data_IF_598937862673
#
_entry.id   IF_598937862673
#
_cell.length_a   1.000
_cell.length_b   1.000
_cell.length_c   1.000
_cell.angle_alpha   90.00
_cell.angle_beta   90.00
_cell.angle_gamma   90.00
#
_symmetry.space_group_name_H-M   'P 1'
#
loop_
_entity.id
_entity.type
_entity.pdbx_description
1 polymer ?
#
# COMPACT_ATOMS: atom_id res chain seq x y z
N UNK A 1 20.97 8.60 -25.82
CA UNK A 1 19.61 8.33 -24.83
C UNK A 1 18.51 7.46 -25.54
N UNK A 2 18.15 6.36 -24.76
CA UNK A 2 17.04 5.51 -25.62
C UNK A 2 16.00 6.11 -25.32
N UNK A 3 14.96 5.94 -26.14
CA UNK A 3 13.40 6.62 -26.71
C UNK A 3 12.50 6.56 -24.78
N UNK A 4 12.83 5.16 -24.22
CA UNK A 4 11.72 5.24 -23.07
C UNK A 4 12.39 6.34 -22.25
N UNK A 5 13.82 6.77 -22.42
CA UNK A 5 14.41 8.12 -20.92
C UNK A 5 14.10 9.55 -22.00
N UNK A 6 13.44 9.67 -23.17
CA UNK A 6 13.09 10.65 -24.11
C UNK A 6 11.40 10.80 -23.46
N UNK A 7 10.56 9.81 -23.75
CA UNK A 7 9.61 9.67 -23.28
C UNK A 7 9.35 10.30 -21.65
N UNK A 8 10.40 9.51 -20.85
CA UNK A 8 10.21 9.84 -19.22
C UNK A 8 10.48 11.43 -19.13
N UNK A 9 11.56 11.76 -19.19
CA UNK A 9 11.91 13.13 -19.89
C UNK A 9 10.42 14.03 -19.86
N UNK A 10 9.96 13.68 -20.80
CA UNK A 10 8.78 14.58 -21.62
C UNK A 10 7.71 14.22 -20.81
N UNK A 11 7.14 13.40 -20.31
CA UNK A 11 5.46 13.12 -19.89
C UNK A 11 5.68 13.14 -18.60
N UNK A 12 6.88 12.53 -18.13
CA UNK A 12 6.93 12.72 -16.39
C UNK A 12 8.46 13.02 -15.93
N UNK A 13 8.42 14.30 -16.29
CA UNK A 13 9.77 15.16 -15.87
C UNK A 13 10.10 15.15 -14.41
N UNK A 14 9.37 15.18 -13.13
CA UNK A 14 9.62 14.99 -12.12
C UNK A 14 9.42 13.60 -11.07
N UNK A 15 9.33 12.90 -12.05
CA UNK A 15 8.73 11.53 -11.66
C UNK A 15 10.17 10.79 -10.84
N UNK A 16 9.64 10.17 -9.63
CA UNK A 16 10.66 9.36 -8.82
C UNK A 16 10.20 8.11 -9.31
N UNK A 17 11.26 7.12 -8.70
CA UNK A 17 10.85 5.61 -9.13
C UNK A 17 9.89 4.77 -7.72
N UNK A 18 9.95 5.52 -6.48
CA UNK A 18 9.14 5.36 -5.82
C UNK A 18 7.98 6.30 -5.18
N UNK A 19 7.07 6.94 -6.34
CA UNK A 19 6.45 7.67 -5.90
C UNK A 19 5.38 7.66 -5.42
N UNK A 20 4.54 6.29 -5.85
CA UNK A 20 3.45 6.22 -4.68
C UNK A 20 3.55 5.86 -2.84
N UNK A 21 5.24 4.87 -2.89
CA UNK A 21 5.26 5.47 -1.24
C UNK A 21 5.88 6.95 -0.77
N UNK A 22 6.01 7.58 -1.77
CA UNK A 22 6.13 9.34 -1.50
C UNK A 22 5.04 9.73 -1.39
N UNK A 23 4.05 9.19 -1.83
CA UNK A 23 2.30 10.16 -1.34
C UNK A 23 1.95 9.22 -0.21
N UNK A 24 2.33 7.89 -0.17
CA UNK A 24 1.44 7.61 1.01
C UNK A 24 2.46 7.78 2.08
N UNK A 25 3.84 7.87 2.17
CA UNK A 25 4.33 8.43 3.26
C UNK A 25 3.47 10.10 4.00
N UNK A 26 3.48 10.61 3.11
CA UNK A 26 2.98 12.39 2.99
C UNK A 26 1.18 11.96 3.61
N UNK A 27 0.79 10.76 3.11
CA UNK A 27 -0.67 11.22 3.59
C UNK A 27 -0.29 10.61 5.22
N UNK A 28 0.67 9.56 5.67
CA UNK A 28 1.09 9.08 6.98
C UNK A 28 1.55 10.10 7.58
N UNK A 29 1.99 10.99 7.50
CA UNK A 29 3.10 12.27 8.13
C UNK A 29 1.77 13.44 8.25
N UNK A 30 0.49 13.33 7.32
CA UNK A 30 -0.19 14.03 7.47
C UNK A 30 -1.57 13.31 9.03
N UNK A 31 -1.43 12.37 9.35
CA UNK A 31 -2.12 11.83 10.72
C UNK A 31 -0.88 11.43 11.70
N UNK A 32 0.15 11.42 11.93
CA UNK A 32 1.12 11.63 12.95
C UNK A 32 1.30 12.38 13.21
N UNK A 33 1.83 12.55 14.74
CA UNK A 33 2.47 13.09 15.71
C UNK A 33 3.65 12.92 16.41
N UNK A 34 4.60 13.48 17.00
CA UNK A 34 5.56 13.12 17.67
C UNK A 34 5.61 12.48 18.74
N UNK A 35 4.31 12.34 19.64
CA UNK A 35 4.24 11.28 20.87
C UNK A 35 3.23 10.70 20.56
N UNK A 36 2.88 10.56 18.69
CA UNK A 36 1.82 9.14 18.71
C UNK A 36 2.46 7.93 18.93
N UNK A 37 1.78 6.86 19.33
CA UNK A 37 2.16 5.45 19.43
C UNK A 37 1.42 4.94 18.18
N UNK A 38 2.53 4.36 16.98
CA UNK A 38 2.33 3.83 15.52
C UNK A 38 2.51 2.42 15.50
N UNK A 39 1.75 2.01 14.41
CA UNK A 39 1.83 0.18 13.80
C UNK A 39 1.85 0.52 12.69
N UNK A 40 2.95 -0.21 12.22
CA UNK A 40 3.07 -0.48 10.86
C UNK A 40 3.49 -2.58 10.81
N UNK A 41 1.51 -2.20 9.84
CA UNK A 41 1.28 -3.63 9.44
C UNK A 41 1.99 -4.16 8.40
N UNK A 42 2.57 -4.93 8.68
CA UNK A 42 3.46 -6.03 7.19
C UNK A 42 4.57 -5.06 7.10
N UNK A 43 5.27 -4.66 8.35
CA UNK A 43 6.62 -3.79 8.54
C UNK A 43 8.03 -4.69 7.38
N UNK A 44 7.68 -5.83 7.29
CA UNK A 44 9.14 -6.30 7.03
C UNK A 44 10.25 -6.11 7.37
N UNK A 45 11.29 -6.26 6.35
CA UNK A 45 12.88 -6.14 6.70
C UNK A 45 13.17 -4.55 6.83
N UNK A 46 12.58 -3.22 6.66
CA UNK A 46 12.74 -1.78 6.50
C UNK A 46 13.89 -1.88 5.53
N UNK A 47 13.66 -2.05 4.50
CA UNK A 47 14.12 -2.04 2.72
C UNK A 47 13.12 -0.34 2.62
N UNK A 48 12.26 -0.15 2.41
CA UNK A 48 11.37 0.90 2.20
C UNK A 48 11.84 2.43 2.69
N UNK A 49 12.94 2.94 2.26
CA UNK A 49 13.22 4.08 2.91
C UNK A 49 12.13 5.19 3.34
N UNK A 50 11.32 5.44 2.66
CA UNK A 50 9.78 6.00 3.00
C UNK A 50 9.15 5.73 4.28
N UNK A 51 9.48 4.51 4.51
CA UNK A 51 8.48 3.84 5.45
C UNK A 51 9.45 4.29 7.30
N UNK A 52 10.27 4.89 6.91
CA UNK A 52 11.28 5.22 8.09
C UNK A 52 11.15 7.05 8.84
N UNK A 53 9.89 6.74 9.50
CA UNK A 53 9.19 7.50 10.22
C UNK A 53 9.96 8.15 12.02
N UNK A 54 11.47 7.50 12.19
CA UNK A 54 11.97 7.73 13.58
C UNK A 54 12.34 9.06 14.02
N UNK A 55 12.59 10.18 12.69
CA UNK A 55 12.09 11.64 12.67
C UNK A 55 11.24 12.28 13.45
N UNK A 56 9.97 11.77 12.98
CA UNK A 56 8.83 12.19 13.03
C UNK A 56 8.18 12.03 14.21
N UNK A 57 7.79 10.62 14.48
CA UNK A 57 7.46 9.62 15.68
C UNK A 57 8.39 8.96 16.51
N UNK A 58 8.30 9.21 17.26
CA UNK A 58 9.39 8.13 18.62
C UNK A 58 9.39 6.87 18.96
N UNK A 59 7.42 6.23 18.89
CA UNK A 59 7.36 5.24 18.53
C UNK A 59 6.73 4.32 17.17
N UNK A 60 7.26 3.51 16.51
CA UNK A 60 6.58 2.94 15.62
C UNK A 60 7.01 1.54 16.10
N UNK A 61 6.43 0.68 16.01
CA UNK A 61 6.29 -0.49 16.28
C UNK A 61 5.66 -1.69 14.59
N UNK A 62 6.04 -2.47 14.54
CA UNK A 62 5.80 -3.63 13.28
C UNK A 62 5.15 -4.82 13.40
N UNK A 63 4.33 -5.36 13.07
CA UNK A 63 4.08 -6.85 13.10
C UNK A 63 4.83 -7.24 11.16
N UNK A 64 5.20 -8.23 11.07
CA UNK A 64 4.76 -8.83 9.83
C UNK A 64 5.48 -10.51 10.20
N UNK A 65 5.19 -11.23 8.99
CA UNK A 65 5.00 -13.09 9.32
C UNK A 65 6.33 -13.45 9.41
N UNK A 66 6.92 -11.89 7.86
CA UNK A 66 8.84 -12.46 8.23
C UNK A 66 9.40 -11.89 9.43
N UNK A 67 10.26 -12.71 9.72
CA UNK A 67 10.86 -12.90 10.95
C UNK A 67 11.98 -11.69 10.80
N UNK A 68 12.37 -11.16 9.63
CA UNK A 68 13.55 -10.43 9.47
C UNK A 68 12.84 -8.78 9.91
N UNK A 69 11.64 -8.67 10.60
CA UNK A 69 10.85 -7.93 11.09
C UNK A 69 11.78 -7.36 12.25
N UNK A 70 12.05 -8.53 13.21
CA UNK A 70 12.34 -8.30 14.39
C UNK A 70 14.13 -7.18 14.31
N UNK A 71 14.47 -7.22 13.25
CA UNK A 71 16.04 -6.79 12.73
C UNK A 71 15.40 -5.42 11.77
N UNK A 72 14.45 -4.88 11.57
CA UNK A 72 14.12 -3.56 11.06
C UNK A 72 14.40 -2.06 11.43
N UNK A 73 15.24 -1.35 10.98
CA UNK A 73 15.94 -0.34 11.58
C UNK A 73 15.06 0.65 11.61
N UNK A 74 13.88 0.70 10.97
CA UNK A 74 12.91 2.06 11.31
C UNK A 74 11.90 1.63 12.31
N UNK A 75 12.07 0.59 13.27
CA UNK A 75 10.97 0.74 13.67
C UNK A 75 11.42 0.84 15.98
N UNK A 76 10.64 0.73 16.65
CA UNK A 76 11.33 0.98 17.92
C UNK A 76 11.19 -0.70 18.21
N UNK A 77 10.20 -1.14 17.63
CA UNK A 77 10.34 -2.70 18.76
C UNK A 77 9.45 -3.68 16.90
N UNK A 78 9.94 -4.57 16.65
CA UNK A 78 9.38 -5.42 15.59
C UNK A 78 9.23 -7.38 16.13
N UNK A 79 8.09 -7.53 15.69
CA UNK A 79 7.44 -8.57 16.19
C UNK A 79 6.80 -9.66 14.75
N UNK A 80 7.52 -10.63 14.81
CA UNK A 80 6.70 -11.97 13.95
C UNK A 80 5.82 -12.34 14.66
N UNK A 81 4.58 -11.67 13.83
CA UNK A 81 3.11 -11.80 13.93
C UNK A 81 2.24 -11.73 12.70
N UNK A 82 0.95 -12.31 12.61
CA UNK A 82 -0.01 -12.09 11.26
C UNK A 82 -0.63 -10.96 12.01
N UNK A 83 -1.51 -10.39 11.02
CA UNK A 83 -3.01 -9.22 11.21
C UNK A 83 -3.80 -9.68 11.85
N UNK A 84 -3.95 -10.99 11.52
CA UNK A 84 -4.91 -11.26 12.53
C UNK A 84 -5.25 -11.83 13.68
N UNK A 85 -4.13 -11.78 14.11
CA UNK A 85 -3.51 -11.29 15.90
C UNK A 85 -2.59 -10.68 16.37
N UNK A 86 -2.83 -9.70 16.15
CA UNK A 86 -1.85 -8.01 16.58
C UNK A 86 -1.71 -8.47 18.14
N UNK A 87 -0.08 -8.79 18.41
CA UNK A 87 0.35 -9.12 19.61
C UNK A 87 0.32 -7.86 20.37
N UNK A 88 -0.21 -6.76 20.56
CA UNK A 88 -0.57 -5.92 21.40
C UNK A 88 -2.23 -5.52 22.14
N UNK A 89 -2.25 -4.86 22.80
CA UNK A 89 -3.53 -4.83 23.94
C UNK A 89 -4.57 -3.93 23.22
N UNK A 90 -5.65 -3.81 23.65
CA UNK A 90 -6.58 -2.75 23.30
C UNK A 90 -6.33 -1.15 23.47
N UNK A 91 -6.73 -0.40 22.04
CA UNK A 91 -6.49 0.78 22.44
C UNK A 91 -5.06 1.64 22.65
N UNK A 92 -4.53 0.64 22.08
CA UNK A 92 -2.62 0.65 22.30
C UNK A 92 -2.49 1.87 21.54
N UNK A 93 -3.03 1.65 19.93
CA UNK A 93 -2.52 2.53 18.82
C UNK A 93 -2.93 3.88 18.60
N UNK A 94 -2.24 4.86 18.41
CA UNK A 94 -3.36 6.29 17.93
C UNK A 94 -2.98 6.18 16.06
N UNK A 95 -2.45 5.53 15.54
CA UNK A 95 -2.14 4.89 13.86
C UNK A 95 -2.00 3.55 13.98
N UNK A 96 -2.95 3.18 12.81
CA UNK A 96 -2.26 1.74 12.18
C UNK A 96 -2.02 1.95 10.64
N UNK A 97 -1.10 1.46 9.95
CA UNK A 97 -0.88 1.56 8.71
C UNK A 97 -0.10 0.67 7.88
N UNK A 98 -0.88 0.16 6.84
CA UNK A 98 -0.32 -0.87 5.87
C UNK A 98 0.10 -0.48 4.50
N UNK A 99 1.41 -0.81 4.22
CA UNK A 99 2.21 -0.38 2.37
C UNK A 99 1.95 -1.69 1.83
N UNK A 100 0.82 -1.70 1.00
CA UNK A 100 0.81 -2.75 0.49
C UNK A 100 0.92 -4.50 0.28
N UNK A 101 0.73 -4.42 1.64
CA UNK A 101 -0.12 -5.27 2.64
C UNK A 101 -1.99 -6.00 2.68
N UNK A 102 -2.63 -4.87 1.84
CA UNK A 102 -4.09 -5.16 1.96
C UNK A 102 -4.52 -6.24 0.58
N UNK A 103 -3.31 -6.39 -0.54
CA UNK A 103 -3.54 -7.40 -1.32
C UNK A 103 -3.21 -8.93 -1.20
N UNK A 104 -2.81 -9.57 -0.11
CA UNK A 104 -2.14 -10.52 0.60
C UNK A 104 -3.15 -11.08 1.71
N UNK A 105 -4.18 -10.30 2.31
CA UNK A 105 -5.00 -10.68 3.19
C UNK A 105 -5.95 -11.62 2.47
N UNK A 106 -5.47 -12.79 3.28
CA UNK A 106 -6.71 -13.89 3.13
C UNK A 106 -7.97 -13.71 3.40
N UNK A 107 -8.15 -12.91 4.69
CA UNK A 107 -9.19 -12.75 5.67
C UNK A 107 -9.61 -11.28 6.15
N UNK A 108 -9.12 -10.16 5.17
CA UNK A 108 -9.28 -9.20 5.31
C UNK A 108 -10.29 -8.54 6.85
N UNK A 109 -11.42 -9.19 7.08
CA UNK A 109 -12.40 -8.62 7.96
C UNK A 109 -11.42 -9.16 9.45
N UNK A 110 -11.15 -10.16 9.68
CA UNK A 110 -10.39 -10.45 11.00
C UNK A 110 -9.14 -9.77 11.05
N UNK A 111 -8.59 -9.22 10.03
CA UNK A 111 -7.42 -8.31 10.16
C UNK A 111 -8.07 -6.87 10.91
N UNK A 112 -8.83 -6.27 9.81
CA UNK A 112 -9.51 -5.17 10.26
C UNK A 112 -10.34 -4.82 11.48
N UNK A 113 -10.90 -6.04 12.02
CA UNK A 113 -11.39 -6.35 13.18
C UNK A 113 -10.10 -6.39 14.21
N UNK A 114 -8.79 -6.62 14.39
CA UNK A 114 -7.86 -6.57 14.80
C UNK A 114 -7.30 -5.17 14.59
N UNK A 115 -7.08 -4.54 14.08
CA UNK A 115 -6.80 -3.03 13.43
C UNK A 115 -8.15 -2.10 14.51
N UNK A 116 -8.91 -2.61 14.50
CA UNK A 116 -10.39 -1.88 15.02
C UNK A 116 -9.95 -1.86 16.69
N UNK A 117 -9.42 -3.16 17.54
CA UNK A 117 -9.44 -3.79 18.35
C UNK A 117 -7.97 -2.38 18.99
N UNK A 118 -6.95 -3.20 18.35
CA UNK A 118 -5.88 -1.91 18.88
C UNK A 118 -5.52 -0.58 18.49
N UNK A 119 -6.38 0.17 18.11
CA UNK A 119 -6.68 1.45 17.48
C UNK A 119 -7.13 1.94 19.06
N UNK A 120 -6.81 3.44 19.41
CA UNK A 120 -7.48 4.22 20.52
C UNK A 120 -8.78 4.37 19.68
N UNK A 121 -9.71 5.09 20.83
CA UNK A 121 -10.56 6.00 20.22
C UNK A 121 -10.58 7.30 19.51
N UNK A 122 -10.87 7.63 18.28
CA UNK A 122 -10.16 8.44 17.27
C UNK A 122 -9.61 7.84 16.66
N UNK A 123 -8.47 6.68 16.64
CA UNK A 123 -7.35 6.52 15.94
C UNK A 123 -7.54 6.39 14.90
N UNK A 124 -6.45 6.15 14.38
CA UNK A 124 -6.83 6.26 12.48
C UNK A 124 -5.42 4.58 11.66
N UNK A 125 -6.59 4.48 11.09
CA UNK A 125 -6.18 3.42 10.15
C UNK A 125 -5.74 4.19 8.71
N UNK A 126 -4.94 3.79 7.91
CA UNK A 126 -4.05 4.14 6.65
C UNK A 126 -4.06 2.55 5.89
N UNK A 127 -4.70 2.84 4.40
CA UNK A 127 -4.09 1.22 4.09
C UNK A 127 -3.72 1.89 2.52
N UNK A 128 -2.77 1.27 2.33
CA UNK A 128 -2.46 1.52 0.44
C UNK A 128 -1.98 0.47 -0.04
N UNK A 129 -2.77 0.19 -1.41
CA UNK A 129 -2.91 -1.20 -2.16
C UNK A 129 -2.88 -1.22 -3.76
N UNK A 130 -2.58 -1.87 -4.27
CA UNK A 130 -3.39 -1.90 -6.21
C UNK A 130 -4.53 -1.67 -6.33
N UNK A 131 -5.28 -0.93 -7.11
CA UNK A 131 -6.53 -1.39 -6.95
C UNK A 131 -6.89 -2.51 -8.07
N UNK A 132 -7.95 -3.45 -7.58
CA UNK A 132 -8.05 -4.68 -8.09
C UNK A 132 -8.39 -4.00 -9.86
N UNK A 133 -9.03 -3.15 -9.92
CA UNK A 133 -9.99 -3.00 -11.13
C UNK A 133 -8.39 -2.37 -12.62
N UNK A 134 -7.54 -1.88 -12.19
CA UNK A 134 -6.52 -1.66 -12.83
C UNK A 134 -6.10 -2.47 -14.01
N UNK A 135 -5.69 -1.99 -15.14
CA UNK A 135 -4.81 -3.56 -16.23
C UNK A 135 -3.86 -4.10 -15.44
N UNK A 136 -2.98 -3.91 -14.69
CA UNK A 136 -2.29 -4.85 -14.32
C UNK A 136 -2.41 -5.76 -13.37
N UNK A 137 -3.39 -5.58 -12.06
CA UNK A 137 -3.92 -6.63 -11.15
C UNK A 137 -4.93 -7.41 -12.27
N UNK A 138 -5.42 -7.30 -13.18
CA UNK A 138 -6.40 -7.64 -14.25
C UNK A 138 -5.39 -8.78 -15.18
N UNK A 139 -4.39 -8.48 -15.43
CA UNK A 139 -3.26 -8.80 -16.23
C UNK A 139 -2.99 -10.18 -15.41
N UNK A 140 -2.32 -9.65 -14.19
CA UNK A 140 -1.48 -10.76 -13.21
C UNK A 140 -3.05 -12.12 -12.83
N UNK A 141 -3.89 -11.90 -12.51
CA UNK A 141 -4.71 -12.89 -12.75
C UNK A 141 -5.11 -13.64 -13.74
N UNK A 142 -4.79 -13.02 -14.90
CA UNK A 142 -4.78 -14.31 -16.12
C UNK A 142 -3.46 -14.43 -16.56
N UNK A 143 -2.51 -14.46 -16.11
CA UNK A 143 -1.29 -14.83 -16.38
C UNK A 143 -0.69 -15.79 -15.24
N UNK A 144 0.42 -17.10 -15.58
CA UNK A 144 0.70 -17.75 -14.94
C UNK A 144 1.82 -17.22 -14.25
N UNK A 145 1.89 -18.14 -12.61
CA UNK A 145 2.45 -17.34 -11.61
C UNK A 145 3.87 -17.36 -12.11
N UNK A 146 4.77 -18.66 -12.68
CA UNK A 146 5.71 -18.24 -14.10
C UNK A 146 5.94 -17.46 -14.49
N UNK A 147 5.21 -16.82 -15.21
CA UNK A 147 5.34 -15.46 -15.89
C UNK A 147 5.74 -14.53 -14.91
N UNK A 148 4.83 -14.38 -13.50
CA UNK A 148 4.98 -13.32 -12.82
C UNK A 148 6.47 -13.58 -11.99
N UNK A 149 7.16 -14.34 -11.55
CA UNK A 149 8.46 -14.61 -11.01
C UNK A 149 9.14 -14.37 -12.47
N UNK A 150 9.56 -14.47 -13.73
CA UNK A 150 10.11 -14.14 -14.39
C UNK A 150 10.22 -12.67 -14.71
N UNK A 151 8.92 -11.98 -14.91
CA UNK A 151 8.85 -10.73 -14.99
C UNK A 151 9.45 -9.74 -13.49
N UNK A 152 9.66 -10.49 -12.53
CA UNK A 152 9.34 -9.53 -11.42
C UNK A 152 11.16 -9.72 -11.38
N UNK A 153 11.86 -10.58 -12.01
CA UNK A 153 13.28 -11.00 -12.14
C UNK A 153 13.68 -10.03 -12.97
N UNK A 154 13.26 -9.73 -13.63
CA UNK A 154 13.74 -8.37 -15.27
C UNK A 154 13.19 -6.93 -14.93
N UNK A 155 13.03 -7.32 -13.60
CA UNK A 155 12.74 -5.59 -12.83
C UNK A 155 13.37 -5.77 -11.63
N UNK A 156 14.57 -6.48 -11.43
CA UNK A 156 15.39 -6.81 -10.15
C UNK A 156 14.86 -6.72 -9.00
N UNK A 157 13.80 -7.47 -8.96
CA UNK A 157 13.09 -7.82 -7.61
C UNK A 157 13.47 -9.27 -7.02
N UNK A 158 13.63 -9.93 -6.30
CA UNK A 158 14.32 -10.84 -5.38
C UNK A 158 12.35 -11.87 -5.48
N UNK A 159 12.83 -12.86 -5.68
CA UNK A 159 11.70 -13.96 -5.80
C UNK A 159 10.68 -14.50 -4.30
N UNK A 160 11.95 -14.22 -3.61
CA UNK A 160 11.56 -14.20 -2.14
C UNK A 160 10.28 -13.23 -2.12
N UNK A 161 10.38 -12.02 -2.11
CA UNK A 161 9.62 -10.94 -1.84
C UNK A 161 7.82 -11.28 -2.36
N UNK A 162 7.82 -12.16 -3.40
CA UNK A 162 6.57 -12.23 -3.76
C UNK A 162 5.56 -13.31 -3.68
N UNK A 163 4.44 -12.54 -2.21
CA UNK A 163 3.94 -13.72 -2.04
C UNK A 163 2.29 -13.70 -2.65
N UNK A 164 1.56 -14.63 -2.63
CA UNK A 164 0.12 -14.62 -3.18
C UNK A 164 -0.64 -13.26 -3.20
N UNK A 165 -1.93 -13.30 -4.00
CA UNK A 165 -2.49 -11.71 -3.83
C UNK A 165 -3.73 -12.49 -3.74
N UNK A 166 -4.93 -11.74 -2.83
CA UNK A 166 -6.39 -12.37 -2.84
C UNK A 166 -7.36 -11.22 -3.52
N UNK A 167 -6.84 -9.93 -3.35
CA UNK A 167 -7.02 -8.49 -3.83
C UNK A 167 -8.53 -8.70 -3.57
N UNK A 168 -8.94 -8.90 -2.05
CA UNK A 168 -10.54 -9.09 -1.28
C UNK A 168 -11.09 -7.53 -0.87
N UNK A 169 -9.82 -6.76 -0.55
CA UNK A 169 -10.33 -5.35 0.16
C UNK A 169 -9.62 -4.02 -1.01
N UNK A 170 -9.21 -4.74 -2.44
CA UNK A 170 -8.41 -3.72 -3.00
C UNK A 170 -9.10 -2.71 -3.83
N UNK A 171 -10.53 -2.22 -3.97
CA UNK A 171 -11.20 -1.61 -4.46
C UNK A 171 -12.05 -0.23 -3.60
N UNK A 172 -12.35 1.02 -4.07
CA UNK A 172 -13.24 1.79 -3.05
C UNK A 172 -14.68 1.01 -2.31
N UNK A 173 -15.14 0.34 -2.65
CA UNK A 173 -16.28 -0.28 -2.50
C UNK A 173 -15.53 -1.38 -1.49
N UNK A 174 -14.78 -2.50 -1.45
CA UNK A 174 -14.62 -3.52 -0.69
C UNK A 174 -14.28 -2.49 0.33
N UNK A 175 -13.18 -1.91 0.19
CA UNK A 175 -12.60 -1.05 1.55
C UNK A 175 -13.35 -0.51 2.34
N UNK A 176 -14.67 0.22 1.79
CA UNK A 176 -15.81 0.84 2.31
C UNK A 176 -16.73 -0.06 3.14
N UNK A 177 -16.72 -1.32 2.57
CA UNK A 177 -17.68 -2.53 3.28
C UNK A 177 -16.92 -2.65 4.57
N UNK A 178 -16.24 -3.12 4.30
CA UNK A 178 -14.81 -4.37 5.04
C UNK A 178 -15.01 -3.17 6.31
N UNK A 179 -14.68 -1.88 6.45
CA UNK A 179 -14.58 -0.81 7.04
C UNK A 179 -15.52 -1.08 8.27
N UNK A 180 -16.70 -0.81 7.19
CA UNK A 180 -18.35 -0.71 8.36
C UNK A 180 -18.22 -1.93 9.30
N UNK A 181 -17.67 -2.93 8.27
CA UNK A 181 -18.45 -4.41 8.93
C UNK A 181 -17.53 -4.56 10.44
N UNK A 182 -16.10 -4.14 10.03
CA UNK A 182 -15.32 -4.03 11.11
C UNK A 182 -15.59 -2.70 11.92
N UNK A 183 -16.55 -2.20 11.98
CA UNK A 183 -17.10 -0.87 13.06
C UNK A 183 -15.92 0.61 12.96
N UNK A 184 -15.28 0.04 11.69
CA UNK A 184 -14.57 1.52 11.37
C UNK A 184 -15.07 2.84 10.68
N UNK A 185 -15.11 3.35 10.37
CA UNK A 185 -15.29 4.78 9.87
C UNK A 185 -14.66 5.23 8.82
N UNK A 186 -14.74 5.06 6.76
CA UNK A 186 -14.25 5.10 6.14
C UNK A 186 -14.74 6.71 6.10
N UNK A 187 -13.20 7.70 6.56
CA UNK A 187 -13.11 8.76 6.28
C UNK A 187 -12.82 9.23 4.68
N UNK A 188 -11.52 8.66 3.97
CA UNK A 188 -11.40 8.90 2.47
C UNK A 188 -10.84 7.68 1.92
N UNK A 189 -11.28 7.98 0.53
CA UNK A 189 -10.48 6.92 -0.31
C UNK A 189 -9.61 7.79 -1.64
N UNK A 190 -8.43 7.85 -1.77
CA UNK A 190 -7.96 8.46 -2.77
C UNK A 190 -7.61 7.36 -3.67
N UNK A 191 -7.66 7.72 -5.12
CA UNK A 191 -7.77 6.76 -6.42
C UNK A 191 -6.60 7.71 -7.19
N UNK A 192 -5.45 6.91 -7.27
CA UNK A 192 -4.56 7.76 -7.86
C UNK A 192 -3.75 7.03 -9.50
N UNK A 193 -3.63 7.58 -9.74
CA UNK A 193 -3.06 6.78 -11.62
C UNK A 193 -1.20 8.09 -11.54
N UNK A 194 -0.25 6.69 -11.60
CA UNK A 194 0.53 7.21 -11.70
C UNK A 194 1.56 6.79 -13.17
N UNK A 195 2.92 6.97 -13.38
CA UNK A 195 3.66 6.42 -14.51
C UNK A 195 3.44 4.67 -14.70
N UNK A 196 3.30 4.44 -15.91
CA UNK A 196 2.97 3.00 -16.23
C UNK A 196 4.42 2.22 -16.18
N UNK A 197 4.60 1.97 -15.30
CA UNK A 197 5.52 1.10 -14.58
C UNK A 197 5.91 -0.16 -15.51
N UNK A 198 4.68 -0.75 -14.92
CA UNK A 198 4.45 -2.32 -16.20
C UNK A 198 4.72 -2.49 -17.85
N UNK A 199 4.27 -1.26 -18.66
CA UNK A 199 4.51 -0.82 -19.64
C UNK A 199 5.53 -0.51 -20.00
N UNK A 200 6.31 -0.02 -19.40
CA UNK A 200 8.22 0.68 -19.68
C UNK A 200 8.93 -0.04 -20.19
N UNK A 201 8.35 -1.46 -20.15
CA UNK A 201 9.66 -2.22 -20.71
C UNK A 201 10.21 -2.03 -22.38
N UNK A 202 8.72 -1.91 -23.02
CA UNK A 202 8.84 -1.76 -24.34
C UNK A 202 7.78 -0.67 -24.92
N UNK A 203 8.32 0.32 -25.76
CA UNK A 203 8.48 1.53 -26.15
C UNK A 203 7.08 1.87 -26.37
N UNK A 204 6.54 0.56 -27.41
CA UNK A 204 5.04 0.21 -28.00
C UNK A 204 3.98 0.32 -26.70
N UNK A 205 4.62 -0.30 -25.90
CA UNK A 205 3.39 -1.10 -24.54
C UNK A 205 3.49 0.50 -23.82
N UNK A 206 4.77 1.32 -23.96
CA UNK A 206 4.89 2.46 -22.99
C UNK A 206 3.98 3.60 -23.29
N UNK A 207 3.99 3.86 -24.49
CA UNK A 207 3.27 4.81 -24.94
C UNK A 207 1.51 4.28 -24.94
N UNK A 208 1.55 3.39 -25.47
CA UNK A 208 -0.09 3.10 -24.85
C UNK A 208 -0.48 3.11 -23.41
N UNK A 209 0.37 2.66 -22.35
CA UNK A 209 0.37 2.84 -21.05
C UNK A 209 0.12 4.47 -20.71
N UNK A 210 1.20 5.72 -21.42
CA UNK A 210 0.92 6.71 -21.42
C UNK A 210 -0.31 7.20 -21.49
N UNK A 211 -0.95 7.06 -22.85
CA UNK A 211 -2.08 7.42 -23.18
C UNK A 211 -3.21 6.78 -22.22
N UNK A 212 -3.00 5.28 -21.74
CA UNK A 212 -4.32 5.20 -20.66
C UNK A 212 -3.95 6.33 -19.49
N UNK A 213 -3.06 6.36 -19.28
CA UNK A 213 -3.22 6.97 -17.89
C UNK A 213 -3.68 8.17 -18.06
N UNK A 214 -3.16 9.22 -19.70
CA UNK A 214 -3.90 11.05 -19.43
C UNK A 214 -5.21 10.24 -19.09
N UNK A 215 -6.05 9.22 -20.10
CA UNK A 215 -7.71 9.42 -20.28
C UNK A 215 -7.98 8.91 -18.86
N UNK A 216 -7.41 8.35 -17.96
CA UNK A 216 -8.25 7.78 -16.75
C UNK A 216 -8.14 8.72 -15.63
N UNK A 217 -6.49 9.61 -15.59
CA UNK A 217 -6.18 10.61 -14.72
C UNK A 217 -7.02 11.88 -15.54
N UNK A 218 -7.72 12.12 -16.75
CA UNK A 218 -8.41 13.36 -17.02
C UNK A 218 -9.94 13.14 -16.60
N UNK A 219 -10.70 11.73 -16.96
CA UNK A 219 -11.79 11.34 -16.83
C UNK A 219 -11.97 10.58 -15.52
N UNK A 220 -12.71 11.60 -14.75
CA UNK A 220 -13.18 11.52 -13.74
C UNK A 220 -14.11 9.73 -13.24
N UNK A 221 -14.90 10.01 -14.72
CA UNK A 221 -15.76 8.45 -14.03
C UNK A 221 -14.96 7.38 -14.57
N UNK A 222 -13.96 7.58 -15.02
CA UNK A 222 -12.95 6.47 -15.06
C UNK A 222 -11.68 6.13 -13.83
N UNK A 223 -11.98 6.83 -12.67
CA UNK A 223 -11.27 7.08 -11.78
C UNK A 223 -10.53 5.74 -11.34
N UNK A 224 -12.07 4.57 -11.28
CA UNK A 224 -12.31 3.53 -10.82
C UNK A 224 -10.89 2.54 -11.28
N UNK A 225 -10.40 2.88 -12.62
CA UNK A 225 -9.30 2.12 -12.85
C UNK A 225 -7.56 2.55 -12.63
N UNK A 226 -7.83 3.88 -12.20
CA UNK A 226 -6.42 3.82 -11.28
C UNK A 226 -5.47 2.71 -10.82
N UNK A 227 -4.15 3.29 -10.54
CA UNK A 227 -3.55 2.25 -10.00
C UNK A 227 -3.60 1.84 -8.62
N UNK A 228 -3.51 2.79 -7.71
CA UNK A 228 -3.37 2.98 -6.11
C UNK A 228 -4.42 3.64 -5.73
N UNK A 229 -4.70 2.66 -4.89
CA UNK A 229 -5.54 2.83 -3.92
C UNK A 229 -4.97 3.00 -2.51
N UNK A 230 -5.51 4.17 -1.71
CA UNK A 230 -5.59 4.85 -0.59
C UNK A 230 -6.35 5.22 0.17
N UNK A 231 -6.56 4.03 1.28
CA UNK A 231 -8.09 4.48 2.20
C UNK A 231 -7.73 5.06 3.56
N UNK A 232 -8.23 5.41 4.00
CA UNK A 232 -8.46 5.96 5.77
C UNK A 232 -9.53 5.58 6.36
N UNK A 233 -9.51 5.25 7.33
CA UNK A 233 -10.44 4.92 8.29
C UNK A 233 -10.23 5.25 9.73
N UNK A 234 -11.53 5.55 10.40
CA UNK A 234 -11.19 6.07 12.05
C UNK A 234 -11.60 5.23 12.88
N UNK A 235 -11.13 4.75 13.95
CA UNK A 235 -12.35 4.32 15.08
C UNK A 235 -13.01 5.44 15.67
N UNK A 236 -14.00 5.36 15.96
CA UNK A 236 -15.07 5.85 16.42
C UNK A 236 -14.97 6.57 18.09
N UNK A 237 -14.99 7.80 18.27
CA UNK A 237 -14.93 8.45 19.26
C UNK A 237 -16.67 8.10 20.34
N UNK A 238 -16.15 7.07 21.06
CA UNK A 238 -17.38 7.31 21.80
C UNK A 238 -17.65 7.72 23.01
#
# INVERSE_FOLDING_TARGET
>A
MGLIKLLDTKFYPDYKNNWDDDIFRDKILKNIRKNDVVLDLGAGAGIIPQMDFRKFCDRVYGIDPDPRVENNPYLFEGVEAFGEDVPYPDNFFDVVFADNVLEHLSAPETVLNEVYRVLKPGGIFLGKTPNKFHYMPLISRLTPTSFHKWYNQLRGRDAEDTFPTCYLINCSKDFHQLCKESSLLPIEVDLIEGRPEYLRMFVLTYVFGILYQRIVSSVNFLRNFRILLIGVAQKPID
#
